data_IF_623652158617
#
_entry.id   IF_623652158617
#
_cell.length_a   1.000
_cell.length_b   1.000
_cell.length_c   1.000
_cell.angle_alpha   90.00
_cell.angle_beta   90.00
_cell.angle_gamma   90.00
#
_symmetry.space_group_name_H-M   'P 1'
#
loop_
_entity.id
_entity.type
_entity.pdbx_description
1 polymer ?
#
# COMPACT_ATOMS: atom_id res chain seq x y z
N UNK A 1 12.09 2.81 -24.42
CA UNK A 1 11.44 2.11 -23.30
C UNK A 1 11.18 2.92 -21.75
N UNK A 2 11.21 4.35 -21.95
CA UNK A 2 11.47 5.03 -20.79
C UNK A 2 9.91 5.41 -20.06
N UNK A 3 8.76 5.57 -20.48
CA UNK A 3 7.70 6.62 -20.24
C UNK A 3 6.40 5.42 -19.55
N UNK A 4 6.80 3.87 -19.80
CA UNK A 4 5.54 3.39 -19.53
C UNK A 4 5.50 2.79 -17.60
N UNK A 5 7.25 2.96 -17.14
CA UNK A 5 7.15 2.63 -16.20
C UNK A 5 6.87 3.71 -15.09
N UNK A 6 7.04 5.14 -15.71
CA UNK A 6 7.10 6.52 -15.00
C UNK A 6 5.31 6.27 -14.45
N UNK A 7 4.57 6.06 -15.46
CA UNK A 7 2.97 6.07 -15.92
C UNK A 7 2.57 5.05 -14.62
N UNK A 8 2.66 4.33 -14.74
CA UNK A 8 2.60 3.14 -13.92
C UNK A 8 2.56 3.57 -12.44
N UNK A 9 3.80 4.01 -12.01
CA UNK A 9 4.16 4.39 -10.17
C UNK A 9 3.08 5.91 -9.78
N UNK A 10 2.63 6.56 -10.87
CA UNK A 10 1.92 7.79 -11.11
C UNK A 10 0.65 7.63 -10.57
N UNK A 11 0.22 6.72 -11.66
CA UNK A 11 -0.98 6.03 -11.62
C UNK A 11 -1.22 5.51 -10.40
N UNK A 12 -0.43 4.53 -9.48
CA UNK A 12 -0.06 3.38 -7.94
C UNK A 12 -0.29 5.07 -7.32
N UNK A 13 0.47 6.03 -7.15
CA UNK A 13 0.91 6.91 -6.20
C UNK A 13 -0.50 8.18 -6.03
N UNK A 14 -1.33 7.99 -7.07
CA UNK A 14 -2.75 8.41 -7.08
C UNK A 14 -3.96 7.96 -6.63
N UNK A 15 -3.47 6.29 -6.69
CA UNK A 15 -4.54 5.45 -6.45
C UNK A 15 -4.24 5.64 -5.29
N UNK A 16 -2.88 5.48 -4.59
CA UNK A 16 -2.51 5.15 -2.49
C UNK A 16 -3.15 6.91 -2.33
N UNK A 17 -3.59 7.66 -2.56
CA UNK A 17 -3.78 8.74 -2.55
C UNK A 17 -5.09 9.30 -2.34
N UNK A 18 -6.24 8.65 -2.97
CA UNK A 18 -7.44 8.42 -3.48
C UNK A 18 -8.06 7.24 -2.61
N UNK A 19 -7.72 6.07 -2.64
CA UNK A 19 -8.16 4.91 -2.05
C UNK A 19 -7.43 4.19 -1.44
N UNK A 20 -6.47 4.53 -1.21
CA UNK A 20 -5.43 3.90 -0.26
C UNK A 20 -5.32 4.25 1.21
N UNK A 21 -4.20 3.61 1.73
CA UNK A 21 -4.11 3.92 3.16
C UNK A 21 -2.73 3.46 4.21
N UNK A 22 -1.78 4.76 4.49
CA UNK A 22 -0.44 4.15 5.26
C UNK A 22 -1.21 4.12 6.80
N UNK A 23 -0.88 3.17 7.05
CA UNK A 23 -0.95 2.96 8.37
C UNK A 23 0.23 2.32 9.01
N UNK A 24 0.22 2.91 10.64
CA UNK A 24 1.47 2.33 11.19
C UNK A 24 0.62 1.97 13.02
N UNK A 25 0.80 0.73 13.14
CA UNK A 25 0.10 -0.35 14.21
C UNK A 25 1.20 -0.90 15.02
N UNK A 26 0.75 -0.61 16.31
CA UNK A 26 1.19 -1.15 17.45
C UNK A 26 0.30 -2.23 18.13
N UNK A 27 0.72 -3.78 17.54
CA UNK A 27 0.10 -4.93 17.87
C UNK A 27 0.77 -5.33 18.97
N UNK A 28 -0.29 -5.88 20.04
CA UNK A 28 0.56 -6.50 21.12
C UNK A 28 0.79 -7.93 20.84
N UNK A 29 1.91 -8.42 21.42
CA UNK A 29 2.55 -9.67 21.24
C UNK A 29 2.87 -10.45 22.56
N UNK A 30 2.49 -11.69 22.21
CA UNK A 30 2.71 -12.65 23.69
C UNK A 30 4.37 -13.34 23.47
N UNK A 31 4.69 -12.68 22.66
CA UNK A 31 6.75 -13.11 22.10
C UNK A 31 7.20 -11.77 21.85
N UNK A 32 8.38 -11.94 23.05
CA UNK A 32 9.15 -10.82 22.83
C UNK A 32 9.23 -9.90 23.94
N UNK A 33 10.30 -9.50 24.90
CA UNK A 33 10.20 -8.28 25.61
C UNK A 33 9.69 -7.38 25.77
N UNK A 34 9.42 -6.65 25.04
CA UNK A 34 8.57 -5.59 24.83
C UNK A 34 7.31 -5.78 24.65
N UNK A 35 6.74 -7.65 24.86
CA UNK A 35 5.60 -7.48 24.34
C UNK A 35 4.56 -6.97 22.82
N UNK A 36 5.39 -6.06 22.11
CA UNK A 36 4.50 -4.99 21.28
C UNK A 36 5.40 -5.22 19.73
N UNK A 37 4.57 -4.53 18.81
CA UNK A 37 5.09 -5.38 17.76
C UNK A 37 4.74 -3.50 16.77
N UNK A 38 5.72 -2.88 16.39
CA UNK A 38 5.71 -1.93 15.38
C UNK A 38 5.06 -2.21 14.03
N UNK A 39 4.03 -1.90 13.18
CA UNK A 39 3.80 -2.83 11.95
C UNK A 39 3.09 -1.37 10.85
N UNK A 40 4.18 -1.03 10.03
CA UNK A 40 3.94 -0.50 9.06
C UNK A 40 2.72 -1.37 8.53
N UNK A 41 1.96 -0.92 7.09
CA UNK A 41 0.96 -0.97 5.97
C UNK A 41 0.43 -0.43 5.37
N UNK A 42 0.75 -0.62 4.16
CA UNK A 42 0.19 0.32 3.09
C UNK A 42 -0.61 -0.62 2.63
N UNK A 43 -2.53 -0.16 2.13
CA UNK A 43 -3.61 -0.87 2.08
C UNK A 43 -3.72 0.04 1.22
N UNK A 44 -4.61 -0.92 -0.33
CA UNK A 44 -5.56 -0.49 -1.07
C UNK A 44 -6.78 -0.91 -0.95
N UNK A 45 -7.93 -0.26 -1.35
CA UNK A 45 -9.40 -0.78 -1.38
C UNK A 45 -9.97 -0.27 -2.85
N UNK A 46 -10.72 -1.15 -3.01
CA UNK A 46 -11.57 -1.26 -3.90
C UNK A 46 -12.84 -2.32 -3.86
N UNK A 47 -14.35 -1.76 -4.69
CA UNK A 47 -15.69 -2.84 -4.51
C UNK A 47 -14.73 -3.91 -5.38
N UNK A 48 -15.39 -5.23 -5.23
CA UNK A 48 -14.69 -6.46 -4.92
C UNK A 48 -14.98 -6.72 -6.52
N UNK A 49 -16.09 -6.10 -7.25
CA UNK A 49 -16.33 -5.94 -9.18
C UNK A 49 -15.22 -5.61 -9.28
N UNK A 50 -14.48 -4.65 -8.90
CA UNK A 50 -13.69 -4.07 -9.86
C UNK A 50 -12.28 -4.28 -9.11
N UNK A 51 -11.75 -5.10 -8.78
CA UNK A 51 -10.54 -5.73 -7.95
C UNK A 51 -9.41 -6.47 -8.83
N UNK A 52 -9.43 -6.25 -10.01
CA UNK A 52 -8.61 -6.33 -11.10
C UNK A 52 -7.14 -5.86 -10.56
N UNK A 53 -8.12 -4.18 -10.59
CA UNK A 53 -6.32 -3.28 -9.97
C UNK A 53 -5.91 -3.32 -9.12
N UNK A 54 -6.55 -4.16 -8.42
CA UNK A 54 -5.28 -4.37 -7.27
C UNK A 54 -4.64 -5.53 -7.36
N UNK A 55 -4.95 -6.57 -7.88
CA UNK A 55 -3.98 -7.53 -8.47
C UNK A 55 -2.90 -6.80 -9.63
N UNK A 56 -3.52 -5.99 -10.52
CA UNK A 56 -2.00 -5.24 -11.16
C UNK A 56 -1.54 -4.74 -10.05
N UNK A 57 -1.86 -4.14 -9.51
CA UNK A 57 -0.98 -3.47 -8.16
C UNK A 57 0.22 -4.10 -7.58
N UNK A 58 -0.54 -5.72 -7.43
CA UNK A 58 -0.49 -6.59 -6.47
C UNK A 58 1.65 -7.22 -7.86
N UNK A 59 1.03 -7.08 -8.50
CA UNK A 59 1.72 -8.22 -10.08
C UNK A 59 2.73 -6.56 -10.20
N UNK A 60 2.52 -5.31 -10.14
CA UNK A 60 3.67 -4.30 -10.69
C UNK A 60 4.92 -4.40 -9.49
N UNK A 61 4.33 -4.65 -7.76
CA UNK A 61 5.44 -4.69 -6.89
C UNK A 61 5.84 -5.92 -7.02
N UNK A 62 5.33 -7.20 -6.98
CA UNK A 62 5.25 -8.67 -6.93
C UNK A 62 5.43 -9.45 -5.13
N UNK A 63 4.74 -8.31 -4.68
CA UNK A 63 4.34 -8.54 -3.09
C UNK A 63 3.34 -7.49 -2.73
N UNK A 64 2.91 -8.45 -1.37
CA UNK A 64 1.14 -8.21 -0.87
C UNK A 64 0.19 -9.09 -1.18
N UNK A 65 -0.40 -8.99 -0.37
CA UNK A 65 -2.03 -10.38 0.12
C UNK A 65 -2.90 -9.50 -0.36
N UNK A 66 -3.92 -10.26 -0.98
CA UNK A 66 -5.24 -9.46 -1.28
C UNK A 66 -6.11 -10.37 -0.44
N UNK A 67 -7.09 -9.46 0.17
CA UNK A 67 -8.23 -10.27 0.92
C UNK A 67 -9.38 -9.31 0.23
N UNK A 68 -10.56 -10.77 0.23
CA UNK A 68 -11.83 -9.87 0.26
C UNK A 68 -12.78 -10.02 1.39
N UNK A 69 -13.17 -8.55 1.72
CA UNK A 69 -14.02 -8.80 2.99
C UNK A 69 -15.69 -8.67 2.81
N UNK A 70 -16.20 -9.27 3.83
CA UNK A 70 -17.67 -9.67 4.35
C UNK A 70 -18.62 -8.67 3.26
N UNK A 71 -18.42 -7.24 3.49
CA UNK A 71 -18.97 -6.12 3.16
C UNK A 71 -18.81 -6.07 1.64
N UNK A 72 -18.12 -6.96 0.36
CA UNK A 72 -18.08 -6.27 -1.08
C UNK A 72 -16.56 -5.52 -1.15
N UNK A 73 -15.93 -5.39 -0.56
CA UNK A 73 -14.57 -5.07 -0.51
C UNK A 73 -13.68 -5.67 -0.87
N UNK A 74 -12.92 -5.65 -1.82
CA UNK A 74 -11.63 -6.03 -1.70
C UNK A 74 -10.38 -5.54 -1.24
N UNK A 75 -9.30 -6.07 -0.57
CA UNK A 75 -7.92 -5.08 -0.26
C UNK A 75 -6.84 -6.00 -0.62
N UNK A 76 -5.80 -4.97 -0.87
CA UNK A 76 -4.61 -5.10 -1.33
C UNK A 76 -3.23 -4.87 0.02
N UNK A 77 -3.11 -5.52 0.65
CA UNK A 77 -2.03 -5.34 2.06
C UNK A 77 -0.43 -6.06 1.76
N UNK A 78 0.10 -4.44 1.82
CA UNK A 78 1.48 -4.86 2.37
C UNK A 78 2.51 -4.03 3.46
N UNK A 79 2.76 -5.48 4.21
CA UNK A 79 3.33 -5.54 5.18
C UNK A 79 5.10 -5.37 5.53
N UNK A 80 4.91 -4.85 6.45
CA UNK A 80 6.67 -4.36 7.08
C UNK A 80 7.41 -3.24 6.16
N UNK A 81 8.01 -2.77 7.82
CA UNK A 81 8.85 -1.22 7.37
C UNK A 81 9.55 -1.11 6.01
N UNK A 82 10.45 -2.31 5.94
CA UNK A 82 11.31 -2.68 4.85
C UNK A 82 10.33 -1.88 3.88
N UNK A 83 9.49 -3.00 3.20
CA UNK A 83 8.75 -3.14 2.17
C UNK A 83 8.05 -1.69 2.06
N UNK A 84 7.08 -1.05 2.74
CA UNK A 84 6.46 0.12 2.98
C UNK A 84 7.51 1.58 2.63
N UNK A 85 8.21 1.68 3.16
CA UNK A 85 9.67 2.34 3.27
C UNK A 85 9.96 2.60 1.92
N UNK A 86 10.40 1.29 1.13
CA UNK A 86 11.13 1.21 -0.78
C UNK A 86 9.83 1.76 -1.74
N UNK A 87 8.66 1.22 -0.91
CA UNK A 87 7.45 1.67 -2.11
C UNK A 87 6.96 3.52 -1.36
N UNK A 88 7.16 3.47 -0.61
CA UNK A 88 6.95 5.00 -0.27
C UNK A 88 8.18 5.71 -1.45
N UNK A 89 9.24 5.51 -1.55
CA UNK A 89 10.31 5.82 -1.84
C UNK A 89 9.89 6.07 -3.03
N UNK A 90 9.50 5.27 -4.08
CA UNK A 90 9.28 4.68 -5.50
C UNK A 90 8.16 6.16 -6.11
N UNK A 91 7.20 6.40 -5.11
CA UNK A 91 5.43 6.72 -5.14
C UNK A 91 5.99 8.24 -4.56
N UNK A 92 6.45 8.67 -3.45
CA UNK A 92 6.87 10.13 -3.59
C UNK A 92 6.99 11.00 -4.36
N UNK A 93 7.78 10.70 -5.28
CA UNK A 93 8.01 11.21 -6.43
C UNK A 93 6.59 11.91 -7.71
N UNK A 94 5.71 11.17 -7.35
CA UNK A 94 4.53 11.50 -8.45
C UNK A 94 3.15 12.02 -7.42
N UNK A 95 3.74 12.02 -6.52
CA UNK A 95 2.30 12.53 -5.42
C UNK A 95 2.11 13.99 -6.05
N UNK A 96 1.09 14.39 -6.92
CA UNK A 96 0.14 15.78 -7.06
C UNK A 96 0.69 16.41 -5.86
N UNK A 97 0.13 16.20 -4.47
CA UNK A 97 0.10 17.19 -3.56
C UNK A 97 0.77 16.72 -2.21
N UNK A 98 1.72 17.87 -1.29
CA UNK A 98 1.76 17.08 -0.08
C UNK A 98 2.11 18.83 0.63
N UNK A 99 1.61 19.49 2.14
CA UNK A 99 1.88 20.40 2.39
C UNK A 99 2.78 19.60 3.39
N UNK A 100 3.04 18.68 3.73
CA UNK A 100 3.20 17.81 5.25
C UNK A 100 4.45 16.92 5.21
N UNK A 101 5.51 17.12 4.42
CA UNK A 101 6.64 16.79 4.58
C UNK A 101 7.72 17.61 4.32
N UNK A 102 7.76 18.86 5.45
CA UNK A 102 8.71 19.48 5.78
C UNK A 102 9.31 18.95 7.34
#
# INVERSE_FOLDING_TARGET
MGSRSKINLAYVADFLDGDGSLMFQIKKRKDGALKKRLMATICFYQDTRHERELYWIQQRFGIGYISRRNDGMTELRINGYAQVRDILKKLIPYKSYSPFLV
#
